data_IF_128728164750
#
_entry.id   IF_128728164750
#
_cell.length_a   1.000
_cell.length_b   1.000
_cell.length_c   1.000
_cell.angle_alpha   90.00
_cell.angle_beta   90.00
_cell.angle_gamma   90.00
#
_symmetry.space_group_name_H-M   'P 1'
#
loop_
_entity.id
_entity.type
_entity.pdbx_description
1 polymer ?
#
# COMPACT_ATOMS: atom_id res chain seq x y z
N UNK A 1 -21.68 -0.84 54.52
CA UNK A 1 -22.45 -0.32 53.99
C UNK A 1 -22.93 -1.16 52.70
N UNK A 2 -23.38 -2.32 52.14
CA UNK A 2 -23.93 -3.05 51.15
C UNK A 2 -25.34 -2.35 50.11
N UNK A 3 -24.90 -1.81 49.15
CA UNK A 3 -25.61 -1.16 48.22
C UNK A 3 -25.70 -2.51 46.59
N UNK A 4 -26.99 -2.93 47.25
CA UNK A 4 -27.72 -4.12 45.86
C UNK A 4 -28.39 -3.31 44.69
N UNK A 5 -27.09 -3.87 43.28
CA UNK A 5 -28.34 -3.06 42.23
C UNK A 5 -28.76 -4.39 41.71
N UNK A 6 -29.94 -4.17 41.71
CA UNK A 6 -31.13 -5.24 40.99
C UNK A 6 -30.60 -4.87 39.59
N UNK A 7 -30.72 -7.09 38.86
CA UNK A 7 -30.76 -7.00 37.17
C UNK A 7 -32.49 -6.47 36.64
N UNK A 8 -32.08 -5.69 35.68
CA UNK A 8 -33.15 -5.30 34.76
C UNK A 8 -33.39 -6.52 33.08
N UNK A 9 -33.79 -7.68 33.58
CA UNK A 9 -33.85 -8.05 31.95
C UNK A 9 -35.18 -7.78 31.23
N UNK A 10 -34.38 -7.30 29.71
CA UNK A 10 -35.55 -6.70 28.98
C UNK A 10 -35.39 -7.67 28.29
N UNK A 11 -36.60 -8.37 27.79
CA UNK A 11 -36.85 -9.46 26.96
C UNK A 11 -37.43 -8.84 25.93
N UNK A 12 -36.71 -8.93 24.21
CA UNK A 12 -37.23 -8.57 22.83
C UNK A 12 -37.72 -9.58 22.43
N UNK A 13 -39.33 -9.62 21.87
CA UNK A 13 -39.77 -10.44 21.20
C UNK A 13 -39.33 -10.40 19.83
N UNK A 14 -39.10 -11.18 18.85
CA UNK A 14 -38.70 -11.50 17.29
C UNK A 14 -40.56 -11.68 17.27
N UNK A 15 -40.54 -10.78 16.90
CA UNK A 15 -41.95 -10.45 15.51
C UNK A 15 -41.50 -11.28 13.97
N UNK A 16 -41.89 -12.87 13.85
CA UNK A 16 -41.84 -13.23 12.64
C UNK A 16 -42.55 -12.92 11.86
N UNK A 17 -42.76 -11.78 10.59
CA UNK A 17 -43.10 -11.71 9.20
C UNK A 17 -43.56 -12.94 8.62
N UNK A 18 -44.70 -13.54 8.65
CA UNK A 18 -44.98 -14.32 7.66
C UNK A 18 -45.57 -13.45 6.21
N UNK A 19 -45.25 -14.31 5.05
CA UNK A 19 -45.28 -14.00 3.77
C UNK A 19 -46.55 -14.74 3.00
N UNK A 20 -47.55 -14.24 2.45
CA UNK A 20 -48.61 -14.91 2.06
C UNK A 20 -48.99 -15.02 0.27
N UNK A 21 -48.91 -15.87 -0.90
CA UNK A 21 -49.10 -16.19 -1.35
C UNK A 21 -48.20 -15.98 -2.78
N UNK A 22 -47.80 -17.49 -3.87
CA UNK A 22 -47.87 -17.70 -4.65
C UNK A 22 -49.02 -16.60 -5.71
N UNK A 23 -48.35 -16.10 -6.63
CA UNK A 23 -49.75 -15.68 -8.27
C UNK A 23 -48.90 -16.09 -8.88
N UNK A 24 -48.94 -17.37 -9.98
CA UNK A 24 -48.50 -17.60 -11.11
C UNK A 24 -49.59 -16.83 -12.13
N UNK A 25 -48.19 -15.85 -12.48
CA UNK A 25 -47.99 -14.67 -14.00
C UNK A 25 -47.49 -15.47 -14.90
N UNK A 26 -48.60 -15.75 -15.78
CA UNK A 26 -48.18 -16.68 -17.70
C UNK A 26 -47.01 -15.76 -17.45
N UNK A 27 -46.10 -16.59 -18.73
CA UNK A 27 -45.05 -16.56 -19.40
C UNK A 27 -44.93 -15.10 -19.99
N UNK A 28 -44.35 -14.01 -19.56
CA UNK A 28 -44.48 -12.73 -20.99
C UNK A 28 -43.56 -13.56 -21.96
N UNK A 29 -43.77 -12.62 -22.58
CA UNK A 29 -43.50 -13.15 -23.94
C UNK A 29 -41.54 -12.62 -24.07
N UNK A 30 -40.43 -13.06 -23.61
CA UNK A 30 -39.19 -12.42 -23.30
C UNK A 30 -39.00 -12.53 -25.06
N UNK A 31 -38.63 -10.75 -25.31
CA UNK A 31 -38.23 -10.00 -26.41
C UNK A 31 -36.25 -10.57 -25.97
N UNK A 32 -36.26 -11.12 -27.06
CA UNK A 32 -34.40 -11.11 -27.24
C UNK A 32 -33.92 -9.82 -27.47
N UNK A 33 -33.71 -9.29 -27.20
CA UNK A 33 -32.28 -8.25 -27.05
C UNK A 33 -31.39 -8.65 -27.24
N UNK A 34 -30.77 -8.27 -28.65
CA UNK A 34 -29.51 -8.90 -29.34
C UNK A 34 -28.49 -8.57 -28.30
N UNK A 35 -27.85 -9.47 -27.77
CA UNK A 35 -26.66 -9.22 -26.89
C UNK A 35 -25.96 -8.65 -28.08
N UNK A 36 -25.40 -7.32 -28.06
CA UNK A 36 -24.04 -6.81 -28.33
C UNK A 36 -22.84 -6.99 -27.63
N UNK A 37 -22.84 -8.13 -26.62
CA UNK A 37 -22.05 -8.32 -25.80
C UNK A 37 -20.41 -8.56 -26.60
N UNK A 38 -19.26 -8.13 -26.92
CA UNK A 38 -18.01 -8.98 -27.60
C UNK A 38 -18.06 -10.69 -27.08
N UNK A 39 -17.30 -11.31 -27.49
CA UNK A 39 -17.19 -12.85 -27.73
C UNK A 39 -16.16 -12.67 -26.55
N UNK A 40 -16.33 -13.51 -25.61
CA UNK A 40 -15.61 -13.83 -24.34
C UNK A 40 -13.69 -13.80 -24.94
N UNK A 41 -13.51 -14.43 -26.01
CA UNK A 41 -12.25 -14.34 -26.89
C UNK A 41 -11.53 -12.92 -27.19
N UNK A 42 -12.62 -12.09 -27.53
CA UNK A 42 -12.32 -10.71 -27.56
C UNK A 42 -11.89 -9.79 -26.23
N UNK A 43 -12.60 -10.02 -25.31
CA UNK A 43 -12.42 -9.86 -24.15
C UNK A 43 -10.65 -10.02 -23.81
N UNK A 44 -10.68 -11.23 -23.28
CA UNK A 44 -9.21 -11.64 -22.84
C UNK A 44 -8.18 -11.19 -23.93
N UNK A 45 -8.25 -11.15 -25.31
CA UNK A 45 -7.29 -10.64 -26.07
C UNK A 45 -6.99 -9.51 -25.62
N UNK A 46 -7.83 -8.03 -25.50
CA UNK A 46 -8.09 -6.84 -25.11
C UNK A 46 -7.22 -7.09 -23.98
N UNK A 47 -7.33 -7.41 -22.25
CA UNK A 47 -6.75 -8.08 -21.53
C UNK A 47 -5.51 -8.16 -21.59
N UNK A 48 -4.95 -8.62 -22.70
CA UNK A 48 -3.69 -9.50 -22.59
C UNK A 48 -2.87 -8.00 -23.28
N UNK A 49 -3.56 -7.58 -24.36
CA UNK A 49 -2.69 -6.05 -24.86
C UNK A 49 -2.63 -5.46 -24.05
N UNK A 50 -3.48 -5.43 -23.03
CA UNK A 50 -3.28 -3.61 -22.29
C UNK A 50 -1.91 -4.31 -21.23
N UNK A 51 -2.42 -5.62 -20.76
CA UNK A 51 -1.02 -5.71 -19.51
C UNK A 51 -0.05 -6.12 -20.19
N UNK A 52 0.38 -6.13 -21.59
CA UNK A 52 1.39 -6.52 -22.45
C UNK A 52 2.11 -4.46 -22.41
N UNK A 53 0.74 -3.88 -22.74
CA UNK A 53 1.51 -1.87 -23.22
C UNK A 53 1.56 -1.54 -21.80
N UNK A 54 0.86 -1.75 -20.82
CA UNK A 54 1.31 -1.59 -19.30
C UNK A 54 2.59 -1.91 -18.70
N UNK A 55 3.13 -2.78 -18.99
CA UNK A 55 3.99 -3.67 -18.48
C UNK A 55 5.53 -3.07 -19.20
N UNK A 56 5.26 -2.66 -20.51
CA UNK A 56 6.06 -2.06 -21.92
C UNK A 56 6.19 -0.66 -20.40
N UNK A 57 5.31 0.17 -20.38
CA UNK A 57 5.43 1.27 -19.71
C UNK A 57 6.35 1.37 -18.75
N UNK A 58 5.84 0.45 -17.35
CA UNK A 58 6.31 0.34 -16.20
C UNK A 58 7.54 -0.16 -16.66
N UNK A 59 8.27 -0.83 -17.32
CA UNK A 59 9.93 -0.96 -17.80
C UNK A 59 10.69 -0.16 -18.05
N UNK A 60 9.72 1.10 -19.03
CA UNK A 60 10.51 2.50 -19.25
C UNK A 60 10.15 3.21 -18.56
N UNK A 61 9.94 3.22 -17.49
CA UNK A 61 10.07 4.22 -16.04
C UNK A 61 10.68 3.72 -14.97
N UNK A 62 10.49 2.35 -14.92
CA UNK A 62 11.47 1.65 -13.59
C UNK A 62 12.71 1.74 -14.11
N UNK A 63 13.72 2.16 -14.50
CA UNK A 63 14.62 2.21 -14.75
C UNK A 63 15.66 3.24 -13.51
N UNK A 64 17.11 2.92 -13.04
CA UNK A 64 17.65 3.62 -12.57
C UNK A 64 17.92 4.99 -13.41
N UNK A 65 17.79 5.45 -14.77
CA UNK A 65 18.19 6.37 -15.38
C UNK A 65 16.82 7.75 -15.56
N UNK A 66 15.88 6.55 -14.53
CA UNK A 66 14.60 7.80 -14.44
C UNK A 66 15.28 8.48 -13.32
N UNK A 67 15.72 8.73 -12.40
CA UNK A 67 15.86 9.44 -10.97
C UNK A 67 17.19 10.23 -11.81
N UNK A 68 16.46 11.81 -11.80
CA UNK A 68 17.51 12.91 -12.05
C UNK A 68 16.77 12.93 -13.53
N UNK A 69 16.23 12.23 -14.28
CA UNK A 69 15.78 13.24 -15.63
C UNK A 69 14.47 13.97 -15.31
N UNK A 70 14.30 14.98 -16.39
CA UNK A 70 13.10 15.80 -16.85
C UNK A 70 11.51 15.41 -16.49
N UNK A 71 10.55 15.65 -15.75
CA UNK A 71 9.99 15.47 -15.34
C UNK A 71 8.86 15.12 -16.53
N UNK A 72 9.10 15.88 -17.58
CA UNK A 72 8.37 16.24 -18.80
C UNK A 72 8.64 15.07 -19.89
N UNK A 73 9.94 14.43 -19.55
CA UNK A 73 10.36 13.10 -20.25
C UNK A 73 9.31 11.92 -19.45
N UNK A 74 9.26 12.08 -18.93
CA UNK A 74 8.27 10.79 -18.03
C UNK A 74 6.63 11.49 -18.85
N UNK A 75 6.19 12.34 -18.35
CA UNK A 75 4.80 12.91 -19.37
C UNK A 75 4.80 12.29 -21.07
N UNK A 76 6.18 11.81 -21.39
CA UNK A 76 6.14 11.59 -23.07
C UNK A 76 5.56 9.93 -22.74
N UNK A 77 5.96 9.14 -21.77
CA UNK A 77 5.32 7.92 -21.60
C UNK A 77 4.38 7.58 -20.65
N UNK A 78 3.63 8.36 -20.23
CA UNK A 78 2.58 8.06 -19.35
C UNK A 78 1.64 8.78 -19.53
N UNK A 79 1.70 9.80 -20.18
CA UNK A 79 0.84 11.16 -19.93
C UNK A 79 0.76 12.23 -19.07
N UNK A 80 0.00 13.21 -18.54
CA UNK A 80 -0.16 13.96 -18.00
C UNK A 80 -0.36 13.81 -16.29
N UNK A 81 0.21 14.16 -15.07
CA UNK A 81 0.03 13.59 -13.82
C UNK A 81 -1.95 13.72 -13.70
N UNK A 82 -2.24 12.78 -12.86
CA UNK A 82 -3.69 13.07 -12.69
C UNK A 82 -3.70 13.69 -11.45
N UNK A 83 -3.17 13.40 -10.57
CA UNK A 83 -2.91 13.41 -9.35
C UNK A 83 -1.35 14.74 -9.07
N UNK A 84 -1.50 15.99 -8.13
CA UNK A 84 -0.22 16.31 -8.05
C UNK A 84 -0.19 17.13 -5.99
N UNK A 85 -0.06 16.77 -5.35
CA UNK A 85 -0.02 17.36 -4.41
C UNK A 85 1.82 17.82 -3.59
N UNK A 86 1.98 18.41 -3.40
CA UNK A 86 2.96 19.07 -3.13
C UNK A 86 4.07 18.82 -4.38
N UNK A 87 5.29 18.40 -3.56
CA UNK A 87 6.52 17.58 -4.78
C UNK A 87 5.61 16.45 -5.75
N UNK A 88 5.13 15.87 -5.00
CA UNK A 88 4.55 14.38 -5.77
C UNK A 88 3.51 14.47 -6.80
N UNK A 89 3.47 13.48 -7.70
CA UNK A 89 2.73 13.54 -8.62
C UNK A 89 2.42 11.95 -9.06
N UNK A 90 0.77 11.72 -9.01
CA UNK A 90 0.72 10.54 -9.68
C UNK A 90 0.08 10.29 -10.86
N UNK A 91 0.89 9.24 -11.68
CA UNK A 91 0.62 8.67 -12.53
C UNK A 91 -0.35 7.56 -12.86
N UNK A 92 -1.45 7.24 -14.00
CA UNK A 92 -1.87 6.29 -14.23
C UNK A 92 -0.98 5.64 -15.59
N UNK A 93 -0.35 4.31 -15.45
CA UNK A 93 -0.29 3.11 -16.04
C UNK A 93 -0.87 1.88 -16.09
N UNK A 94 -1.82 1.79 -17.35
CA UNK A 94 -2.72 1.01 -17.18
C UNK A 94 -3.71 1.01 -15.56
N UNK A 95 -3.66 -0.29 -15.37
CA UNK A 95 -4.38 -0.09 -13.62
C UNK A 95 -3.26 -0.05 -12.36
N UNK A 96 -2.37 0.41 -12.66
CA UNK A 96 -1.13 0.94 -11.66
C UNK A 96 -1.31 2.07 -11.23
N UNK A 97 -0.70 2.75 -10.13
CA UNK A 97 -0.50 3.92 -9.68
C UNK A 97 0.74 4.23 -9.46
N UNK A 98 1.57 4.68 -10.74
CA UNK A 98 3.06 5.53 -10.26
C UNK A 98 3.22 6.54 -9.43
N UNK A 99 4.01 6.72 -8.59
CA UNK A 99 3.91 8.00 -7.53
C UNK A 99 5.41 8.84 -8.13
N UNK A 100 5.64 9.91 -8.26
CA UNK A 100 6.92 10.53 -8.91
C UNK A 100 7.20 11.60 -7.45
N UNK A 101 8.54 12.00 -7.15
CA UNK A 101 8.75 13.08 -6.13
C UNK A 101 9.31 13.56 -7.33
N UNK A 102 9.48 15.32 -6.99
CA UNK A 102 9.78 15.97 -8.09
C UNK A 102 10.31 16.97 -7.24
N UNK A 103 11.87 17.41 -7.62
CA UNK A 103 12.62 18.61 -7.44
C UNK A 103 13.04 19.34 -8.13
N UNK A 104 13.06 20.86 -8.51
CA UNK A 104 13.63 21.31 -9.55
C UNK A 104 13.18 21.03 -10.89
N UNK A 105 12.24 20.54 -11.09
CA UNK A 105 11.76 19.92 -12.36
C UNK A 105 11.80 18.43 -12.82
N UNK A 106 13.13 17.58 -11.78
CA UNK A 106 13.82 16.86 -11.80
C UNK A 106 12.81 15.38 -10.99
N UNK A 107 13.35 14.12 -11.61
CA UNK A 107 12.51 13.25 -10.62
C UNK A 107 13.52 12.82 -9.77
N UNK A 108 13.22 12.88 -8.14
CA UNK A 108 14.00 12.90 -7.08
C UNK A 108 13.82 11.13 -6.66
N UNK A 109 12.67 10.24 -6.85
CA UNK A 109 12.20 9.60 -6.68
C UNK A 109 10.88 8.93 -7.22
N UNK A 110 10.31 7.71 -7.26
CA UNK A 110 9.95 7.14 -8.31
C UNK A 110 9.29 5.97 -7.39
N UNK A 111 7.88 5.34 -7.62
CA UNK A 111 7.31 4.06 -7.12
C UNK A 111 5.70 3.60 -7.55
N UNK A 112 5.13 2.91 -7.03
CA UNK A 112 4.66 2.48 -6.96
C UNK A 112 3.65 2.72 -5.38
N UNK A 113 1.83 3.12 -5.68
CA UNK A 113 0.70 3.37 -4.89
C UNK A 113 0.25 2.20 -5.41
N UNK A 114 -0.38 1.14 -4.44
CA UNK A 114 -0.87 0.11 -4.89
C UNK A 114 -0.40 -1.24 -5.12
N UNK A 115 0.69 -1.43 -4.92
CA UNK A 115 1.95 -2.73 -4.76
C UNK A 115 1.02 -3.90 -5.06
N UNK A 116 0.76 -4.55 -6.12
CA UNK A 116 1.02 -5.62 -6.26
C UNK A 116 0.80 -6.76 -7.40
N UNK A 117 0.98 -8.13 -7.86
CA UNK A 117 1.90 -8.38 -8.59
C UNK A 117 1.79 -8.17 -9.95
N UNK A 118 0.81 -7.03 -10.28
CA UNK A 118 0.78 -6.60 -11.69
C UNK A 118 0.84 -5.11 -12.00
N UNK A 119 1.48 -4.69 -10.41
CA UNK A 119 1.93 -3.29 -10.39
C UNK A 119 3.17 -3.31 -9.44
N UNK A 120 4.26 -3.66 -10.02
CA UNK A 120 5.37 -4.54 -9.04
C UNK A 120 6.79 -4.01 -10.19
N UNK A 121 7.90 -3.47 -9.77
CA UNK A 121 9.13 -3.06 -10.27
C UNK A 121 10.45 -3.69 -9.69
N UNK A 122 11.26 -4.02 -10.97
CA UNK A 122 12.86 -4.49 -10.13
C UNK A 122 13.39 -3.40 -8.92
N UNK A 123 13.34 -3.38 -7.84
CA UNK A 123 13.66 -2.68 -6.96
C UNK A 123 15.27 -2.79 -6.51
N UNK A 124 16.01 -3.89 -6.72
CA UNK A 124 17.10 -4.47 -6.90
C UNK A 124 17.93 -3.45 -7.27
N UNK A 125 17.73 -3.33 -8.90
CA UNK A 125 18.52 -2.14 -9.63
C UNK A 125 18.70 -0.81 -8.99
N UNK A 126 18.12 -0.50 -8.21
CA UNK A 126 18.49 0.80 -7.89
C UNK A 126 19.49 1.20 -6.48
N UNK A 127 20.12 -0.45 -6.35
CA UNK A 127 21.28 -0.38 -5.12
C UNK A 127 22.06 -0.82 -5.68
N UNK A 128 23.16 -0.89 -4.87
CA UNK A 128 24.49 -1.61 -5.26
C UNK A 128 24.50 -3.05 -5.16
N UNK A 129 25.51 -4.09 -5.76
CA UNK A 129 25.31 -5.15 -5.74
C UNK A 129 26.19 -5.70 -4.41
N UNK A 130 25.97 -6.46 -3.55
CA UNK A 130 26.59 -6.97 -2.07
C UNK A 130 25.48 -7.32 -1.15
N UNK A 131 24.28 -7.40 -1.35
CA UNK A 131 23.31 -7.55 -0.17
C UNK A 131 23.27 -9.02 -0.15
N UNK A 132 22.88 -9.38 1.15
CA UNK A 132 22.97 -10.82 1.56
C UNK A 132 21.67 -11.40 1.07
N UNK A 133 20.39 -10.91 0.31
CA UNK A 133 19.69 -11.27 -0.75
C UNK A 133 18.86 -9.95 -1.58
N UNK A 134 18.78 -10.68 -2.42
CA UNK A 134 18.46 -9.60 -3.41
C UNK A 134 16.47 -9.15 -2.98
N UNK A 135 16.32 -7.90 -3.28
CA UNK A 135 14.81 -7.66 -2.80
C UNK A 135 14.17 -8.14 -4.14
N UNK A 136 13.05 -8.61 -4.19
CA UNK A 136 12.29 -8.98 -5.10
C UNK A 136 11.47 -8.09 -5.50
N UNK A 137 10.82 -8.01 -6.80
CA UNK A 137 10.07 -7.30 -7.24
C UNK A 137 8.49 -6.84 -7.02
N UNK A 138 8.44 -7.29 -5.76
CA UNK A 138 7.17 -7.79 -4.86
C UNK A 138 7.49 -7.95 -3.44
N UNK A 139 8.26 -7.17 -2.36
CA UNK A 139 8.82 -7.40 -1.67
C UNK A 139 7.73 -7.36 -0.39
N UNK A 140 7.89 -8.60 0.72
CA UNK A 140 7.72 -8.07 2.13
C UNK A 140 8.19 -7.29 2.35
N UNK A 141 7.44 -6.76 3.70
CA UNK A 141 8.80 -5.87 4.84
C UNK A 141 9.89 -6.66 4.86
N UNK A 142 9.53 -8.19 5.53
CA UNK A 142 10.77 -8.96 5.17
C UNK A 142 11.97 -9.08 4.37
N UNK A 143 11.72 -9.70 3.37
CA UNK A 143 12.55 -9.19 2.17
C UNK A 143 13.10 -8.09 2.04
N UNK A 144 12.42 -6.91 2.33
CA UNK A 144 13.78 -5.65 2.37
C UNK A 144 14.58 -5.58 3.75
N UNK A 145 14.03 -5.47 4.54
CA UNK A 145 14.60 -5.80 5.71
C UNK A 145 15.86 -6.53 5.78
N UNK A 146 15.31 -8.19 5.46
CA UNK A 146 16.89 -8.97 4.98
C UNK A 146 17.90 -8.50 4.08
N UNK A 147 16.93 -7.73 2.68
CA UNK A 147 18.16 -7.37 1.58
C UNK A 147 19.01 -5.98 1.99
N UNK A 148 18.14 -4.66 2.10
CA UNK A 148 18.54 -3.67 2.53
C UNK A 148 19.04 -3.16 4.12
N UNK A 149 18.19 -4.06 5.16
CA UNK A 149 18.33 -3.30 6.34
C UNK A 149 17.03 -2.10 6.71
N UNK A 150 17.73 -1.09 6.93
CA UNK A 150 16.16 0.06 7.59
C UNK A 150 15.79 -0.37 8.54
N UNK A 151 15.24 0.68 9.12
CA UNK A 151 14.44 1.02 10.31
C UNK A 151 12.94 1.17 10.13
N UNK A 152 12.06 0.57 10.99
CA UNK A 152 10.68 0.67 11.06
C UNK A 152 10.31 2.41 11.78
N UNK A 153 9.21 3.02 11.11
CA UNK A 153 8.61 4.36 11.95
C UNK A 153 7.31 3.89 11.70
N UNK A 154 6.44 5.09 12.64
CA UNK A 154 4.70 5.19 12.23
C UNK A 154 4.63 6.33 12.47
N UNK A 155 4.42 7.66 12.08
CA UNK A 155 3.59 8.96 12.41
C UNK A 155 2.64 9.22 12.92
N UNK A 156 1.47 8.02 12.64
CA UNK A 156 0.28 7.67 14.01
C UNK A 156 0.29 6.24 14.41
N UNK A 157 0.13 5.43 15.21
CA UNK A 157 -0.10 4.40 15.68
C UNK A 157 -1.50 3.86 16.31
N UNK A 158 -2.29 5.32 16.51
CA UNK A 158 -3.81 4.86 16.90
C UNK A 158 -4.63 5.91 16.78
N UNK A 159 -5.81 6.23 16.78
CA UNK A 159 -6.44 6.94 16.60
C UNK A 159 -6.06 8.37 15.98
N UNK A 160 -5.18 8.30 14.63
CA UNK A 160 -4.82 9.13 13.98
C UNK A 160 -5.35 10.45 13.81
N UNK A 161 -6.54 10.76 14.16
CA UNK A 161 -7.27 11.95 13.87
C UNK A 161 -8.34 11.70 12.80
N UNK A 162 -9.10 12.85 12.65
CA UNK A 162 -9.92 12.75 10.78
C UNK A 162 -9.58 12.22 10.03
N UNK A 163 -10.24 11.25 9.55
CA UNK A 163 -9.82 10.22 8.25
C UNK A 163 -8.05 10.04 7.81
N UNK A 164 -7.43 9.85 9.05
CA UNK A 164 -6.25 9.14 9.24
C UNK A 164 -5.79 7.79 9.09
N UNK A 165 -5.20 7.13 8.56
CA UNK A 165 -5.21 5.70 8.40
C UNK A 165 -4.12 5.44 9.49
N UNK A 166 -3.64 5.25 10.79
CA UNK A 166 -2.19 4.28 11.06
C UNK A 166 -1.18 3.80 9.87
N UNK A 167 -0.30 4.05 9.68
CA UNK A 167 0.45 3.58 9.00
C UNK A 167 1.72 3.39 9.20
N UNK A 168 2.55 1.89 9.05
CA UNK A 168 3.70 1.42 9.26
C UNK A 168 4.67 1.75 8.46
N UNK A 169 5.68 2.14 8.44
CA UNK A 169 6.83 2.03 7.61
C UNK A 169 8.52 1.75 7.45
N UNK A 170 8.71 1.11 6.57
CA UNK A 170 9.94 1.04 6.59
C UNK A 170 11.42 1.96 5.39
N UNK A 171 11.66 2.22 5.94
CA UNK A 171 12.80 3.55 5.55
C UNK A 171 14.71 2.46 5.71
N UNK A 172 15.39 2.58 4.47
CA UNK A 172 16.26 2.48 3.69
C UNK A 172 16.61 3.62 3.78
N UNK A 173 18.38 4.28 3.98
CA UNK A 173 18.80 5.20 3.45
C UNK A 173 20.16 4.46 2.77
N UNK A 174 20.31 5.10 1.66
CA UNK A 174 21.43 4.41 0.74
C UNK A 174 22.66 4.63 0.77
N UNK A 175 23.54 4.22 1.22
CA UNK A 175 25.19 4.46 1.05
C UNK A 175 25.29 5.33 -0.40
N UNK A 176 26.78 5.97 0.06
CA UNK A 176 27.65 6.29 -1.32
C UNK A 176 27.92 5.43 -2.66
N UNK A 177 27.85 3.64 -2.29
CA UNK A 177 27.55 3.01 -2.86
C UNK A 177 26.37 2.91 -3.81
N UNK A 178 25.29 3.06 -3.27
CA UNK A 178 23.75 3.06 -3.52
C UNK A 178 23.18 4.55 -4.63
N UNK A 179 24.46 5.56 -4.64
CA UNK A 179 24.57 6.49 -5.22
C UNK A 179 23.65 7.91 -4.67
N UNK A 180 23.24 7.04 -2.73
CA UNK A 180 22.28 7.71 -2.11
C UNK A 180 20.88 7.84 -2.31
N UNK A 181 20.71 6.64 -3.28
CA UNK A 181 19.20 5.98 -3.36
C UNK A 181 18.80 5.10 -2.01
N UNK A 182 17.36 5.71 -1.83
CA UNK A 182 17.12 5.55 0.04
C UNK A 182 15.95 4.50 -0.56
N UNK A 183 15.28 3.97 0.04
CA UNK A 183 13.93 3.15 -0.15
C UNK A 183 12.83 3.52 0.68
N UNK A 184 11.53 3.93 0.76
CA UNK A 184 10.58 3.99 1.30
C UNK A 184 9.20 2.94 0.91
N UNK A 185 9.40 2.18 2.13
CA UNK A 185 7.87 0.81 2.11
C UNK A 185 7.19 1.27 3.27
N UNK A 186 5.91 1.69 2.78
CA UNK A 186 4.49 1.38 3.89
C UNK A 186 3.33 1.05 3.16
N UNK A 187 2.80 0.90 4.57
CA UNK A 187 1.36 0.26 4.76
C UNK A 187 0.41 0.69 5.54
N UNK A 188 -0.92 0.97 5.36
CA UNK A 188 -1.71 1.32 6.49
C UNK A 188 -2.45 0.22 7.27
N UNK A 189 -2.33 0.54 8.34
CA UNK A 189 -2.72 -0.98 9.80
C UNK A 189 -4.15 -0.97 9.73
N UNK A 190 -5.09 -0.73 8.54
CA UNK A 190 -6.35 -0.55 8.33
C UNK A 190 -7.13 -1.97 8.50
N UNK A 191 -6.39 -3.38 8.34
CA UNK A 191 -7.34 -4.61 8.29
C UNK A 191 -5.85 -5.69 7.92
N UNK A 192 -6.32 -6.92 7.53
CA UNK A 192 -5.58 -8.05 7.09
C UNK A 192 -3.99 -8.20 7.86
N UNK A 193 -3.36 -8.97 7.25
CA UNK A 193 -1.96 -9.09 7.69
C UNK A 193 -1.14 -8.00 8.30
N UNK A 194 -1.31 -6.90 8.17
CA UNK A 194 -0.47 -5.12 8.79
C UNK A 194 -1.36 -4.98 10.11
N UNK A 195 -2.48 -5.23 10.38
CA UNK A 195 -3.08 -5.06 11.54
C UNK A 195 -3.34 -6.25 12.45
N UNK A 196 -2.50 -7.43 11.97
CA UNK A 196 -2.55 -8.82 13.26
C UNK A 196 -1.01 -8.31 13.62
N UNK A 197 -0.03 -7.95 12.07
CA UNK A 197 1.31 -7.94 13.11
C UNK A 197 1.09 -6.66 13.68
N UNK A 198 0.45 -5.24 13.67
CA UNK A 198 0.29 -4.22 14.31
C UNK A 198 0.25 -4.72 16.15
N UNK A 199 -1.07 -5.84 15.97
CA UNK A 199 -1.71 -6.09 17.34
C UNK A 199 -0.65 -6.94 18.27
N UNK A 200 0.57 -7.39 17.99
CA UNK A 200 1.45 -7.92 18.61
C UNK A 200 2.61 -6.54 19.06
N UNK A 201 2.56 -5.62 17.56
CA UNK A 201 4.13 -4.50 18.15
C UNK A 201 3.45 -3.77 19.17
N UNK A 202 1.85 -3.17 18.97
CA UNK A 202 1.37 -2.29 19.17
C UNK A 202 1.26 -2.66 20.97
N UNK A 203 0.93 -4.09 21.09
CA UNK A 203 0.60 -4.28 22.60
C UNK A 203 2.25 -4.24 23.25
N UNK A 204 3.43 -4.55 22.61
CA UNK A 204 4.60 -4.64 23.24
C UNK A 204 5.18 -2.84 23.24
N UNK A 205 5.02 -1.91 22.56
CA UNK A 205 4.87 -0.44 22.80
C UNK A 205 3.91 0.35 23.63
N UNK A 206 2.76 -0.37 23.85
CA UNK A 206 1.84 0.12 24.88
C UNK A 206 2.60 -0.76 26.17
N UNK A 207 2.78 -1.47 26.25
CA UNK A 207 3.54 -2.14 27.78
C UNK A 207 4.92 -1.31 28.02
N UNK A 208 5.78 -0.98 27.00
CA UNK A 208 7.37 -0.20 27.59
C UNK A 208 6.88 1.08 27.48
N UNK A 209 6.32 2.27 27.11
CA UNK A 209 5.54 3.66 27.08
C UNK A 209 4.45 4.06 26.81
N UNK A 210 3.58 2.66 27.74
CA UNK A 210 2.22 3.60 27.91
C UNK A 210 1.04 3.29 27.27
N UNK A 211 -0.24 3.91 27.54
CA UNK A 211 -1.22 4.27 26.40
C UNK A 211 -1.67 5.16 25.40
N UNK A 212 -0.74 6.26 26.21
CA UNK A 212 -0.95 7.53 26.00
C UNK A 212 -0.15 7.70 24.47
N UNK A 213 0.86 6.90 24.33
CA UNK A 213 2.23 6.99 23.71
C UNK A 213 1.49 6.35 22.42
N UNK A 214 0.65 5.20 22.62
CA UNK A 214 0.02 4.45 21.42
C UNK A 214 -0.85 5.27 20.82
N UNK A 215 -1.61 6.19 21.70
CA UNK A 215 -2.83 6.65 20.84
C UNK A 215 -2.38 8.56 19.96
N UNK A 216 -1.30 8.52 20.85
CA UNK A 216 -1.06 10.45 20.72
C UNK A 216 0.08 10.47 20.12
N UNK A 217 0.89 9.23 20.04
CA UNK A 217 2.36 9.70 19.73
C UNK A 217 2.47 8.60 18.17
N UNK A 218 3.97 8.98 17.87
CA UNK A 218 4.42 8.44 16.30
C UNK A 218 5.75 7.26 16.88
N UNK A 219 5.71 6.25 16.08
CA UNK A 219 6.73 5.30 16.54
C UNK A 219 8.02 5.75 15.67
N UNK A 220 9.17 6.17 16.07
CA UNK A 220 10.27 6.94 15.61
C UNK A 220 11.41 5.76 15.42
N UNK A 221 12.47 5.70 14.80
CA UNK A 221 13.77 4.78 14.77
C UNK A 221 14.76 4.60 16.04
N UNK A 222 15.53 3.74 16.25
CA UNK A 222 16.17 3.82 17.25
C UNK A 222 15.78 3.16 18.91
N UNK A 223 14.81 2.66 18.55
CA UNK A 223 13.63 2.07 19.60
C UNK A 223 13.89 0.53 19.99
N UNK A 224 14.57 -0.22 20.90
CA UNK A 224 14.71 -1.51 20.87
C UNK A 224 13.15 -2.17 20.41
N UNK A 225 12.43 -2.24 20.17
CA UNK A 225 11.11 -2.23 19.84
C UNK A 225 11.00 -2.54 17.77
N UNK A 226 12.18 -2.02 17.28
CA UNK A 226 12.10 -2.21 15.48
C UNK A 226 12.50 -3.39 15.42
N UNK A 227 13.05 -4.57 16.56
CA UNK A 227 14.11 -6.17 15.88
C UNK A 227 11.87 -6.96 16.18
N UNK A 228 11.44 -6.53 17.44
CA UNK A 228 10.13 -6.79 16.86
C UNK A 228 8.61 -6.61 16.08
N UNK A 229 8.87 -5.06 15.09
CA UNK A 229 8.42 -5.08 14.35
C UNK A 229 8.92 -5.60 13.21
N UNK A 230 10.31 -5.45 12.89
CA UNK A 230 10.87 -6.48 11.70
C UNK A 230 10.49 -8.11 12.00
N UNK A 231 9.81 -8.81 12.98
CA UNK A 231 9.42 -10.27 13.04
C UNK A 231 8.12 -9.77 12.92
N UNK A 232 7.32 -9.29 13.29
CA UNK A 232 5.79 -8.96 13.60
C UNK A 232 5.45 -8.50 12.05
N UNK A 233 5.91 -7.46 11.09
CA UNK A 233 5.71 -7.43 9.84
C UNK A 233 6.62 -8.06 8.98
N UNK A 234 7.39 -9.28 9.50
CA UNK A 234 7.97 -9.91 8.07
C UNK A 234 7.42 -10.69 7.02
N UNK A 235 6.05 -11.08 7.11
CA UNK A 235 5.38 -11.68 5.83
C UNK A 235 4.41 -10.16 5.46
N UNK A 236 4.31 -9.03 5.87
CA UNK A 236 3.51 -8.07 5.39
C UNK A 236 3.91 -7.43 4.09
N UNK A 237 3.07 -7.35 2.94
CA UNK A 237 3.25 -6.97 1.53
C UNK A 237 2.85 -4.76 2.23
N UNK A 238 4.19 -3.97 1.87
CA UNK A 238 4.00 -2.76 1.84
C UNK A 238 2.80 -2.83 0.50
N UNK A 239 2.42 -1.34 0.76
CA UNK A 239 1.19 -1.22 -0.19
C UNK A 239 1.72 0.14 -1.01
N UNK A 240 2.79 0.90 -0.51
CA UNK A 240 3.15 1.76 -1.19
C UNK A 240 5.00 1.74 -1.05
N UNK A 241 5.61 1.51 -2.35
CA UNK A 241 7.17 1.12 -2.17
C UNK A 241 7.55 2.72 -3.04
N UNK A 242 8.99 3.13 -2.60
CA UNK A 242 9.74 4.04 -3.41
C UNK A 242 10.52 4.42 -3.33
N UNK A 243 11.54 4.43 -4.49
CA UNK A 243 13.60 4.84 -4.53
C UNK A 243 13.60 5.55 -4.68
N UNK A 244 14.61 6.44 -4.30
CA UNK A 244 15.70 7.63 -4.50
C UNK A 244 15.94 8.37 -3.33
N UNK A 245 15.71 10.00 -3.59
CA UNK A 245 15.48 10.70 -3.19
C UNK A 245 15.05 11.19 -2.27
N UNK A 246 15.13 12.57 -1.62
CA UNK A 246 13.66 12.76 -1.16
C UNK A 246 12.59 12.21 -0.76
N UNK A 247 12.55 11.06 -0.55
CA UNK A 247 11.76 10.29 0.05
C UNK A 247 10.91 10.18 1.28
N UNK A 248 8.89 10.25 1.64
CA UNK A 248 8.74 10.57 2.77
C UNK A 248 9.26 10.20 3.90
N UNK A 249 9.46 11.01 5.33
CA UNK A 249 9.91 10.57 6.63
C UNK A 249 11.62 10.91 6.43
N UNK A 250 12.09 11.19 5.31
CA UNK A 250 13.74 12.17 5.18
C UNK A 250 13.13 13.22 6.42
#
# INVERSE_FOLDING_TARGET
MRIAWLLALAALAVAACSRPGANNAAPANVATIPSNAPPVNAIAAADDAGAMARNKKLAQIFTPDILGANVAYLETITGPAFRTEGADRTYKVGDCQVIVGVAGGKIANVGIDGMNPHCAFPIAQYFAQGYNKPVPALPTFGDIKEGLGGHYAADCLSLCGNAAAPVVSLSYEGSHADNFNSLYAATPITGGAALDAYADWGAKLTAKHGQDYVVNGGYKTGDSLDDVAARDFAHVYPTIVRVGQDLPGD
#
